data_IF_750222810413
#
_entry.id   IF_750222810413
#
_cell.length_a   1.000
_cell.length_b   1.000
_cell.length_c   1.000
_cell.angle_alpha   90.00
_cell.angle_beta   90.00
_cell.angle_gamma   90.00
#
_symmetry.space_group_name_H-M   'P 1'
#
loop_
_entity.id
_entity.type
_entity.pdbx_description
1 polymer ?
#
# COMPACT_ATOMS: atom_id res chain seq x y z
N UNK A 1 -5.24 -20.23 -25.57
CA UNK A 1 -3.89 -19.21 -24.85
C UNK A 1 -4.39 -17.78 -24.85
N UNK A 2 -5.57 -17.75 -24.01
CA UNK A 2 -6.15 -16.08 -24.43
C UNK A 2 -6.20 -15.46 -22.56
N UNK A 3 -5.39 -16.13 -21.82
CA UNK A 3 -5.58 -15.78 -20.55
C UNK A 3 -4.49 -14.39 -19.81
N UNK A 4 -3.53 -14.85 -20.59
CA UNK A 4 -2.26 -13.93 -20.20
C UNK A 4 -2.02 -12.51 -20.50
N UNK A 5 -2.99 -12.24 -21.84
CA UNK A 5 -3.26 -11.08 -22.03
C UNK A 5 -3.89 -9.57 -21.43
N UNK A 6 -4.77 -9.92 -20.61
CA UNK A 6 -5.47 -9.26 -19.60
C UNK A 6 -4.61 -8.42 -18.91
N UNK A 7 -3.54 -8.92 -18.25
CA UNK A 7 -2.38 -8.73 -17.07
C UNK A 7 -1.65 -7.67 -17.07
N UNK A 8 -1.41 -7.92 -18.97
CA UNK A 8 0.21 -6.76 -19.44
C UNK A 8 -1.03 -5.34 -19.55
N UNK A 9 -2.36 -5.27 -19.84
CA UNK A 9 -2.84 -4.21 -19.69
C UNK A 9 -2.92 -3.18 -18.27
N UNK A 10 -2.97 -4.12 -17.12
CA UNK A 10 -2.68 -3.69 -15.85
C UNK A 10 -1.24 -3.19 -15.12
N UNK A 11 -0.56 -3.80 -16.28
CA UNK A 11 0.93 -3.55 -14.78
C UNK A 11 1.00 -1.90 -15.07
N UNK A 12 0.40 -0.84 -16.00
CA UNK A 12 0.43 0.41 -16.82
C UNK A 12 -0.49 0.90 -15.90
N UNK A 13 -1.34 0.58 -15.10
CA UNK A 13 -2.87 1.49 -14.36
C UNK A 13 -2.17 2.81 -14.00
N UNK A 14 -3.08 3.82 -14.42
CA UNK A 14 -2.60 5.35 -14.03
C UNK A 14 -2.64 5.48 -12.80
N UNK A 15 -1.90 6.59 -12.31
CA UNK A 15 -1.59 6.64 -11.02
C UNK A 15 -2.89 7.49 -9.99
N UNK A 16 -4.18 7.29 -10.81
CA UNK A 16 -5.67 7.72 -10.75
C UNK A 16 -6.34 6.67 -10.62
N UNK A 17 -6.18 5.07 -10.73
CA UNK A 17 -6.64 3.88 -10.15
C UNK A 17 -6.34 3.42 -9.44
N UNK A 18 -5.31 4.31 -8.23
CA UNK A 18 -4.63 3.49 -6.73
C UNK A 18 -5.83 4.35 -5.76
N UNK A 19 -6.65 3.24 -5.57
CA UNK A 19 -7.47 3.64 -4.31
C UNK A 19 -7.64 4.40 -2.83
N UNK A 20 -6.31 4.37 -2.98
CA UNK A 20 -5.20 5.69 -1.82
C UNK A 20 -4.82 6.71 -2.53
N UNK A 21 -5.43 7.55 -2.51
CA UNK A 21 -4.49 9.02 -3.34
C UNK A 21 -4.50 9.80 -1.86
N UNK A 22 -3.16 10.58 -1.55
CA UNK A 22 -3.20 11.45 -0.75
C UNK A 22 -3.63 12.63 -1.65
N UNK A 23 -4.73 13.67 -1.04
CA UNK A 23 -4.88 14.78 -1.91
C UNK A 23 -3.62 15.91 -2.16
N UNK A 24 -3.73 16.52 -3.12
CA UNK A 24 -1.95 17.01 -3.34
C UNK A 24 -1.19 16.42 -4.36
N UNK A 25 -0.71 15.23 -3.88
CA UNK A 25 0.80 14.54 -4.27
C UNK A 25 0.79 14.47 -5.77
N UNK A 26 1.66 14.79 -6.35
CA UNK A 26 3.19 14.61 -5.87
C UNK A 26 3.52 16.10 -5.81
N UNK A 27 2.79 17.21 -5.76
CA UNK A 27 3.21 18.34 -6.06
C UNK A 27 3.59 18.94 -4.55
N UNK A 28 2.72 18.79 -3.41
CA UNK A 28 2.62 19.37 -1.98
C UNK A 28 3.93 18.55 -1.58
N UNK A 29 4.38 17.41 -1.91
CA UNK A 29 5.93 16.75 -1.38
C UNK A 29 6.91 17.73 -1.95
N UNK A 30 7.21 18.01 -2.68
CA UNK A 30 8.10 18.96 -3.63
C UNK A 30 8.30 20.43 -3.02
N UNK A 31 6.80 21.21 -2.76
CA UNK A 31 6.88 22.39 -2.17
C UNK A 31 7.48 22.19 -0.34
N UNK A 32 6.66 21.14 0.11
CA UNK A 32 7.26 21.25 1.58
C UNK A 32 8.45 21.17 1.76
N UNK A 33 9.39 20.28 0.65
CA UNK A 33 10.85 19.91 0.73
C UNK A 33 11.45 21.19 0.30
N UNK A 34 11.19 21.88 -0.25
CA UNK A 34 11.78 23.26 -1.17
C UNK A 34 11.69 23.62 0.21
N UNK A 35 10.76 24.34 0.37
CA UNK A 35 10.23 25.27 1.69
C UNK A 35 10.88 25.17 3.11
N UNK A 36 10.88 23.93 3.17
CA UNK A 36 11.75 23.54 4.44
C UNK A 36 13.22 23.94 4.22
N UNK A 37 13.60 23.65 3.35
CA UNK A 37 15.36 23.57 2.84
C UNK A 37 15.40 24.92 2.81
N UNK A 38 14.54 26.00 2.34
CA UNK A 38 15.14 27.31 2.16
C UNK A 38 15.08 28.06 3.78
N UNK A 39 13.85 27.46 4.82
CA UNK A 39 13.77 28.05 5.63
C UNK A 39 15.11 27.53 6.89
N UNK A 40 15.31 26.51 6.70
CA UNK A 40 16.87 26.02 7.27
C UNK A 40 17.84 26.51 7.08
N UNK A 41 17.98 27.12 5.78
CA UNK A 41 19.22 27.77 5.34
C UNK A 41 18.84 29.49 6.04
N UNK A 42 17.85 29.78 6.05
CA UNK A 42 17.70 31.14 6.36
C UNK A 42 18.07 31.58 7.87
N UNK A 43 17.39 29.90 8.38
CA UNK A 43 17.14 30.14 10.25
C UNK A 43 18.57 30.66 10.85
N UNK A 44 19.49 30.14 10.32
CA UNK A 44 20.86 29.99 10.64
C UNK A 44 21.49 31.45 10.81
N UNK A 45 20.74 32.17 9.29
CA UNK A 45 22.15 33.26 9.03
C UNK A 45 22.59 34.53 10.08
N UNK A 46 22.12 34.28 11.06
CA UNK A 46 22.40 35.42 12.58
C UNK A 46 23.36 34.74 12.88
N UNK A 47 24.10 33.56 12.99
CA UNK A 47 25.69 32.72 13.42
C UNK A 47 26.45 33.58 12.15
N UNK A 48 26.58 34.47 11.63
CA UNK A 48 27.65 34.73 10.69
C UNK A 48 27.30 36.57 11.12
N UNK A 49 26.49 37.08 11.31
CA UNK A 49 26.33 38.50 11.59
C UNK A 49 26.92 39.43 12.50
N UNK A 50 27.64 38.75 13.28
CA UNK A 50 28.71 39.59 14.07
C UNK A 50 29.97 38.82 14.78
N UNK A 51 29.77 37.91 15.08
CA UNK A 51 30.91 37.13 15.54
C UNK A 51 30.33 35.95 14.98
N UNK A 52 31.40 34.86 14.36
CA UNK A 52 30.91 33.76 14.09
C UNK A 52 30.48 32.85 15.50
N UNK A 53 29.52 32.52 15.79
CA UNK A 53 29.39 31.61 16.95
C UNK A 53 29.09 30.39 17.01
N UNK A 54 30.10 29.45 17.14
CA UNK A 54 30.48 28.09 16.72
C UNK A 54 29.39 27.94 17.17
N UNK A 55 28.47 28.07 18.22
CA UNK A 55 27.54 27.32 19.29
C UNK A 55 26.33 27.09 18.39
N UNK A 56 25.68 28.44 17.81
CA UNK A 56 24.57 28.65 17.47
C UNK A 56 24.86 28.08 15.80
N UNK A 57 25.59 27.94 15.26
CA UNK A 57 25.78 27.17 13.97
C UNK A 57 25.36 25.93 13.59
N UNK A 58 26.30 25.00 15.06
CA UNK A 58 26.17 23.77 15.22
C UNK A 58 24.90 23.39 15.28
N UNK A 59 24.10 24.56 16.28
CA UNK A 59 22.85 23.99 16.89
C UNK A 59 22.08 24.08 15.43
N UNK A 60 21.96 25.53 14.95
CA UNK A 60 21.15 25.67 14.16
C UNK A 60 21.34 24.57 12.53
N UNK A 61 22.67 23.99 11.92
CA UNK A 61 22.59 22.86 11.09
C UNK A 61 22.87 21.64 11.56
N UNK A 62 22.82 20.70 12.78
CA UNK A 62 22.88 19.61 13.18
C UNK A 62 22.11 18.92 12.78
N UNK A 63 20.94 19.24 11.83
CA UNK A 63 19.99 18.37 11.22
C UNK A 63 20.06 17.96 10.20
N UNK A 64 21.09 18.73 9.24
CA UNK A 64 21.76 18.51 7.72
C UNK A 64 22.26 17.20 7.53
N UNK A 65 23.55 17.40 8.23
CA UNK A 65 24.20 15.99 8.79
C UNK A 65 24.15 14.89 9.43
N UNK A 66 23.08 15.01 9.81
CA UNK A 66 22.40 14.04 10.70
C UNK A 66 20.98 13.35 10.09
N UNK A 67 20.88 14.16 9.36
CA UNK A 67 19.86 13.25 7.80
C UNK A 67 20.40 12.70 6.92
N UNK A 68 21.54 13.22 6.59
CA UNK A 68 22.83 12.51 6.03
C UNK A 68 23.49 11.58 6.07
N UNK A 69 23.62 11.94 7.11
CA UNK A 69 24.14 10.51 7.95
C UNK A 69 23.36 9.03 8.04
N UNK A 70 22.06 9.14 8.37
CA UNK A 70 20.82 8.59 8.45
C UNK A 70 20.70 8.02 7.32
N UNK A 71 20.41 8.71 5.70
CA UNK A 71 20.10 8.20 4.92
C UNK A 71 21.15 7.86 4.01
N UNK A 72 22.30 8.30 3.60
CA UNK A 72 23.23 7.59 3.17
C UNK A 72 23.57 6.11 3.96
N UNK A 73 23.81 6.08 5.56
CA UNK A 73 23.76 4.76 6.17
C UNK A 73 23.29 3.96 5.66
N UNK A 74 21.79 4.04 5.75
CA UNK A 74 20.91 3.11 5.71
C UNK A 74 20.95 2.86 4.27
N UNK A 75 21.13 3.33 3.07
CA UNK A 75 21.48 3.49 1.71
C UNK A 75 22.66 2.62 1.31
N UNK A 76 23.94 2.45 1.81
CA UNK A 76 25.04 2.24 1.78
C UNK A 76 24.51 0.66 2.81
N UNK A 77 24.03 0.43 3.75
CA UNK A 77 24.06 -0.46 4.71
C UNK A 77 22.94 -1.24 3.94
N UNK A 78 21.80 -1.13 3.29
CA UNK A 78 21.13 -1.84 2.99
C UNK A 78 20.71 -1.95 1.50
N UNK A 79 21.64 -1.36 0.64
CA UNK A 79 22.00 -1.20 -0.49
C UNK A 79 20.70 -0.96 -1.37
N UNK A 80 19.27 -0.40 -0.76
CA UNK A 80 18.38 -0.32 -1.65
C UNK A 80 18.51 0.12 -2.93
N UNK A 81 17.46 -0.84 -3.95
CA UNK A 81 17.44 -0.25 -4.90
C UNK A 81 16.72 1.03 -5.29
N UNK A 82 16.69 2.03 -6.13
CA UNK A 82 15.82 2.60 -6.68
C UNK A 82 14.76 2.40 -7.56
N UNK A 83 13.85 1.60 -7.65
CA UNK A 83 13.18 1.32 -8.30
C UNK A 83 12.29 2.08 -9.35
N UNK A 84 12.75 2.54 -10.63
CA UNK A 84 11.82 3.11 -11.37
C UNK A 84 10.55 3.32 -11.25
N UNK A 85 9.66 4.33 -11.57
CA UNK A 85 8.22 3.83 -11.07
C UNK A 85 7.45 3.37 -11.99
N UNK A 86 7.76 2.80 -13.22
CA UNK A 86 7.45 2.08 -13.77
C UNK A 86 7.11 0.66 -13.42
N UNK A 87 8.69 -0.12 -12.88
CA UNK A 87 8.66 -0.90 -12.18
C UNK A 87 8.12 -1.18 -11.05
N UNK A 88 7.42 -0.39 -10.27
CA UNK A 88 6.83 -0.78 -9.34
C UNK A 88 5.55 -1.58 -9.43
N UNK A 89 5.74 -2.77 -8.78
CA UNK A 89 4.56 -3.79 -8.87
C UNK A 89 3.62 -3.41 -7.48
N UNK A 90 2.32 -2.63 -7.81
CA UNK A 90 1.48 -2.19 -6.99
C UNK A 90 -0.01 -3.25 -7.15
N UNK A 91 0.46 -4.27 -7.48
CA UNK A 91 -0.65 -5.26 -8.07
C UNK A 91 -0.96 -6.29 -6.85
N UNK A 92 0.58 -7.01 -6.83
CA UNK A 92 0.34 -8.31 -6.15
C UNK A 92 0.14 -7.94 -4.80
N UNK A 93 0.33 -6.61 -4.04
CA UNK A 93 0.04 -6.46 -2.52
C UNK A 93 -1.62 -6.35 -2.39
N UNK A 94 -2.21 -5.63 -3.54
CA UNK A 94 -3.69 -5.40 -3.47
C UNK A 94 -4.65 -6.83 -4.05
N UNK A 95 -4.01 -7.72 -4.33
CA UNK A 95 -4.57 -9.25 -4.41
C UNK A 95 -4.81 -10.25 -3.12
N UNK A 96 -3.58 -9.86 -1.95
CA UNK A 96 -3.56 -10.46 -1.45
C UNK A 96 -4.40 -10.11 -0.17
N UNK A 97 -4.63 -8.72 -0.28
CA UNK A 97 -5.91 -7.96 0.64
C UNK A 97 -7.02 -8.17 0.06
N UNK A 98 -7.38 -7.98 -1.10
CA UNK A 98 -8.85 -7.98 -1.78
C UNK A 98 -9.37 -10.05 -1.76
N UNK A 99 -8.07 -10.87 -1.41
CA UNK A 99 -8.23 -12.42 -1.32
C UNK A 99 -8.80 -12.21 0.38
N UNK A 100 -7.98 -11.59 1.70
CA UNK A 100 -8.39 -11.34 3.04
C UNK A 100 -9.72 -11.29 3.24
N UNK A 101 -10.25 -10.49 2.39
CA UNK A 101 -11.30 -9.26 2.61
C UNK A 101 -12.50 -10.38 2.35
N UNK A 102 -12.48 -10.83 0.99
CA UNK A 102 -13.41 -11.60 0.41
C UNK A 102 -13.91 -12.68 1.35
N UNK A 103 -12.15 -13.83 1.58
CA UNK A 103 -12.31 -14.83 2.76
C UNK A 103 -13.67 -14.56 3.91
N UNK A 104 -13.17 -13.57 4.69
CA UNK A 104 -14.23 -12.86 5.59
C UNK A 104 -15.53 -12.57 5.59
N UNK A 105 -15.97 -12.26 4.41
CA UNK A 105 -17.05 -11.65 4.24
C UNK A 105 -17.82 -13.22 3.94
N UNK A 106 -17.27 -14.11 2.79
CA UNK A 106 -17.81 -15.41 2.88
C UNK A 106 -17.64 -16.14 3.93
N UNK A 107 -16.60 -16.13 5.13
CA UNK A 107 -17.12 -16.10 6.08
C UNK A 107 -18.09 -15.78 7.31
N UNK A 108 -18.58 -14.37 7.48
CA UNK A 108 -19.48 -13.94 7.75
C UNK A 108 -20.82 -14.37 7.92
N UNK A 109 -20.69 -14.35 6.00
CA UNK A 109 -22.03 -14.94 5.29
C UNK A 109 -22.67 -16.52 5.83
N UNK A 110 -21.71 -17.50 5.66
CA UNK A 110 -21.90 -18.47 6.15
C UNK A 110 -22.03 -19.01 7.69
N UNK A 111 -21.53 -18.12 8.49
CA UNK A 111 -21.81 -17.67 10.03
C UNK A 111 -23.28 -17.14 10.23
N UNK A 112 -23.99 -16.02 9.07
CA UNK A 112 -25.53 -16.01 9.38
C UNK A 112 -26.34 -16.97 8.70
N UNK A 113 -25.79 -17.67 8.25
CA UNK A 113 -26.76 -18.85 7.42
C UNK A 113 -26.50 -20.13 8.85
N UNK A 114 -25.66 -20.18 9.63
CA UNK A 114 -25.80 -21.09 10.48
C UNK A 114 -24.83 -22.10 10.49
N UNK A 115 -24.07 -21.93 9.36
CA UNK A 115 -23.38 -23.42 8.93
C UNK A 115 -22.07 -23.53 9.98
N UNK A 116 -22.20 -24.86 10.73
CA UNK A 116 -21.25 -24.73 11.94
C UNK A 116 -20.51 -26.41 11.45
N UNK A 117 -18.88 -26.25 11.94
CA UNK A 117 -18.33 -27.56 11.72
C UNK A 117 -17.29 -27.73 10.32
N UNK A 118 -17.55 -28.38 9.31
CA UNK A 118 -16.64 -29.05 8.35
C UNK A 118 -16.71 -28.07 7.28
N UNK A 119 -17.65 -26.96 6.82
CA UNK A 119 -18.03 -25.97 6.20
C UNK A 119 -17.01 -25.17 5.89
N UNK A 120 -17.02 -24.06 7.44
CA UNK A 120 -15.99 -23.24 7.82
C UNK A 120 -14.36 -23.64 7.22
N UNK A 121 -14.08 -24.68 7.17
CA UNK A 121 -12.18 -24.76 6.38
C UNK A 121 -12.36 -24.51 4.73
N UNK A 122 -13.52 -25.21 4.27
CA UNK A 122 -13.80 -24.93 2.81
C UNK A 122 -14.14 -23.67 2.42
N UNK A 123 -14.90 -22.63 3.16
CA UNK A 123 -14.97 -21.74 2.94
C UNK A 123 -13.64 -20.68 2.81
N UNK A 124 -12.42 -21.06 3.75
CA UNK A 124 -11.51 -20.20 3.98
C UNK A 124 -9.98 -21.08 2.40
N UNK A 125 -10.97 -21.32 1.66
CA UNK A 125 -10.47 -21.77 0.72
C UNK A 125 -10.37 -20.63 -0.87
N UNK A 126 -9.36 -20.58 -1.60
CA UNK A 126 -9.44 -19.24 -2.35
C UNK A 126 -9.86 -19.18 -3.52
N UNK A 127 -10.85 -20.27 -4.06
CA UNK A 127 -11.38 -19.78 -5.45
C UNK A 127 -12.72 -20.01 -5.20
N UNK A 128 -12.88 -18.31 -5.30
CA UNK A 128 -14.33 -17.98 -5.89
C UNK A 128 -15.21 -18.49 -6.77
N UNK A 129 -14.69 -18.70 -7.73
CA UNK A 129 -15.52 -19.54 -9.10
C UNK A 129 -16.05 -21.04 -8.75
N UNK A 130 -15.23 -21.63 -7.63
CA UNK A 130 -15.92 -23.12 -7.26
C UNK A 130 -17.43 -22.82 -6.46
N UNK A 131 -16.87 -22.02 -5.41
CA UNK A 131 -18.15 -21.32 -4.24
C UNK A 131 -19.43 -20.92 -4.91
N UNK A 132 -19.28 -20.27 -5.90
CA UNK A 132 -20.62 -19.42 -5.78
C UNK A 132 -21.18 -20.60 -6.79
N UNK A 133 -21.00 -21.70 -7.83
CA UNK A 133 -21.26 -22.80 -8.38
C UNK A 133 -21.76 -23.88 -7.49
N UNK A 134 -21.41 -23.52 -6.59
CA UNK A 134 -21.36 -25.10 -5.44
C UNK A 134 -22.64 -24.55 -4.45
N UNK A 135 -22.48 -23.64 -4.10
CA UNK A 135 -23.53 -22.40 -3.30
C UNK A 135 -24.83 -22.63 -4.24
N UNK A 136 -24.50 -22.51 -5.31
CA UNK A 136 -25.99 -21.94 -6.47
C UNK A 136 -26.73 -23.41 -6.49
N UNK A 137 -25.42 -24.30 -6.96
CA UNK A 137 -26.52 -26.27 -6.94
C UNK A 137 -26.97 -26.69 -5.19
N UNK A 138 -26.09 -26.26 -4.28
CA UNK A 138 -26.63 -27.00 -3.31
C UNK A 138 -28.08 -25.89 -3.11
N UNK A 139 -28.13 -24.70 -2.72
CA UNK A 139 -29.34 -23.62 -2.77
C UNK A 139 -30.16 -24.59 -3.72
N UNK A 140 -30.06 -24.76 -4.70
CA UNK A 140 -31.03 -25.19 -5.61
C UNK A 140 -31.33 -26.36 -5.63
N UNK A 141 -30.83 -27.73 -4.57
CA UNK A 141 -31.07 -28.72 -4.02
C UNK A 141 -31.73 -28.21 -2.95
N UNK A 142 -31.77 -27.40 -2.27
CA UNK A 142 -32.55 -27.33 -0.59
C UNK A 142 -33.99 -26.70 -1.18
N UNK A 143 -33.81 -25.89 -1.83
CA UNK A 143 -34.88 -25.29 -2.82
C UNK A 143 -36.02 -26.66 -3.12
N UNK A 144 -35.68 -27.18 -4.09
CA UNK A 144 -36.32 -28.12 -4.35
C UNK A 144 -36.45 -29.52 -3.50
N UNK A 145 -35.99 -29.60 -2.85
CA UNK A 145 -36.41 -30.44 -1.58
C UNK A 145 -37.14 -29.67 -0.09
N UNK A 146 -37.63 -28.32 -0.43
CA UNK A 146 -38.89 -27.65 0.41
C UNK A 146 -40.00 -27.38 -0.24
N UNK A 147 -39.85 -27.97 -1.49
CA UNK A 147 -41.27 -27.87 -2.20
C UNK A 147 -41.87 -29.51 -2.38
N UNK A 148 -42.01 -30.25 -1.72
CA UNK A 148 -42.31 -31.65 -1.41
C UNK A 148 -42.70 -31.80 -0.12
#
# INVERSE_FOLDING_TARGET
>A
MKHTASWQSLEHAPRDSLLWKAPGQPYVAYISFDLTSIVTFFKGFDSFTVKFDHKTFITNYLGIPVYLALYLGYKFWYKTKLIPLKEVDLITGKREEDRGRVAEAVVEEALRYGIKGEWASLVSSPSPGSLLRFVEHDLSLRLLSSSR
#
